data_IF_822089561822
#
_entry.id   IF_822089561822
#
_cell.length_a   1.000
_cell.length_b   1.000
_cell.length_c   1.000
_cell.angle_alpha   90.00
_cell.angle_beta   90.00
_cell.angle_gamma   90.00
#
_symmetry.space_group_name_H-M   'P 1'
#
loop_
_entity.id
_entity.type
_entity.pdbx_description
1 polymer ?
#
# COMPACT_ATOMS: atom_id res chain seq x y z
N UNK A 1 9.75 -14.79 1.41
CA UNK A 1 9.81 -13.04 -0.09
C UNK A 1 8.15 -12.78 0.47
N UNK A 2 7.55 -12.42 1.08
CA UNK A 2 5.92 -12.27 0.56
C UNK A 2 5.86 -11.18 0.01
N UNK A 3 5.90 -11.36 -1.15
CA UNK A 3 5.05 -10.37 -2.20
C UNK A 3 3.62 -9.90 -1.87
N UNK A 4 3.19 -8.48 -1.41
CA UNK A 4 2.36 -8.06 -0.82
C UNK A 4 1.49 -7.85 -2.60
N UNK A 5 0.54 -8.82 -2.36
CA UNK A 5 -1.30 -9.28 -3.60
C UNK A 5 -1.38 -7.76 -4.43
N UNK A 6 -0.93 -8.10 -5.45
CA UNK A 6 -1.78 -7.42 -7.04
C UNK A 6 -3.53 -7.53 -6.98
N UNK A 7 -3.88 -8.04 -5.91
CA UNK A 7 -5.34 -8.41 -5.97
C UNK A 7 -6.56 -7.17 -5.65
N UNK A 8 -5.60 -5.90 -5.11
CA UNK A 8 -6.80 -4.47 -5.33
C UNK A 8 -6.84 -4.11 -6.52
N UNK A 9 -5.98 -4.36 -7.39
CA UNK A 9 -5.60 -3.12 -8.92
C UNK A 9 -7.06 -4.42 -9.58
N UNK A 10 -7.06 -5.68 -10.10
CA UNK A 10 -7.74 -6.18 -10.59
C UNK A 10 -8.92 -6.14 -10.19
N UNK A 11 -9.37 -6.24 -9.12
CA UNK A 11 -10.72 -6.07 -8.37
C UNK A 11 -11.38 -4.44 -8.74
N UNK A 12 -10.61 -3.64 -8.51
CA UNK A 12 -10.72 -2.37 -8.90
C UNK A 12 -10.91 -2.31 -10.50
N UNK A 13 -10.11 -2.61 -10.86
CA UNK A 13 -10.29 -3.00 -12.62
C UNK A 13 -11.74 -3.40 -13.19
N UNK A 14 -12.01 -4.31 -12.40
CA UNK A 14 -13.24 -5.51 -13.05
C UNK A 14 -14.40 -4.26 -12.82
N UNK A 15 -14.38 -3.25 -11.63
CA UNK A 15 -15.47 -2.52 -11.33
C UNK A 15 -15.34 -1.46 -12.36
N UNK A 16 -14.66 -0.75 -12.32
CA UNK A 16 -14.40 0.35 -13.41
C UNK A 16 -14.97 0.07 -14.93
N UNK A 17 -14.59 -1.04 -15.09
CA UNK A 17 -14.76 -1.49 -16.79
C UNK A 17 -16.80 -1.64 -16.49
N UNK A 18 -16.80 -2.35 -15.34
CA UNK A 18 -18.50 -2.43 -15.62
C UNK A 18 -18.73 -3.93 -15.63
N UNK A 19 -17.50 -4.88 -15.37
CA UNK A 19 -17.93 -6.30 -15.77
C UNK A 19 -18.20 -6.78 -14.05
N UNK A 20 -17.95 -6.12 -13.32
CA UNK A 20 -18.53 -6.44 -11.98
C UNK A 20 -18.85 -5.47 -11.16
N UNK A 21 -20.31 -5.15 -10.57
CA UNK A 21 -20.50 -4.09 -9.72
C UNK A 21 -19.77 -4.08 -8.13
N UNK A 22 -20.15 -3.11 -7.31
CA UNK A 22 -19.38 -3.27 -6.20
C UNK A 22 -19.62 -4.28 -5.33
N UNK A 23 -21.14 -4.88 -5.47
CA UNK A 23 -21.82 -5.63 -4.14
C UNK A 23 -21.65 -6.77 -4.69
N UNK A 24 -21.49 -7.28 -5.85
CA UNK A 24 -20.86 -8.74 -6.55
C UNK A 24 -18.83 -8.54 -6.06
N UNK A 25 -18.61 -7.82 -6.12
CA UNK A 25 -17.13 -7.78 -5.35
C UNK A 25 -16.58 -7.65 -4.31
N UNK A 26 -17.98 -7.17 -3.55
CA UNK A 26 -17.74 -7.47 -1.93
C UNK A 26 -18.04 -8.92 -1.47
N UNK A 27 -18.93 -9.89 -2.10
CA UNK A 27 -19.10 -10.81 -1.95
C UNK A 27 -18.15 -11.64 -2.20
N UNK A 28 -17.96 -11.59 -3.43
CA UNK A 28 -16.51 -12.27 -3.85
C UNK A 28 -15.24 -12.09 -2.95
N UNK A 29 -14.76 -10.81 -1.96
CA UNK A 29 -14.23 -10.89 -1.47
C UNK A 29 -14.32 -11.28 0.22
N UNK A 30 -15.33 -10.86 0.46
CA UNK A 30 -15.90 -11.99 1.62
C UNK A 30 -15.98 -13.55 1.66
N UNK A 31 -15.91 -13.85 0.55
CA UNK A 31 -16.14 -15.76 0.32
C UNK A 31 -14.31 -15.81 0.23
N UNK A 32 -13.51 -15.12 -0.56
CA UNK A 32 -12.27 -14.86 -0.22
C UNK A 32 -11.58 -15.06 0.84
N UNK A 33 -12.20 -14.23 1.70
CA UNK A 33 -11.70 -13.86 3.51
C UNK A 33 -12.27 -14.97 4.27
N UNK A 34 -13.57 -15.38 3.84
CA UNK A 34 -13.91 -16.71 4.25
C UNK A 34 -13.16 -18.11 4.21
N UNK A 35 -12.84 -18.19 3.21
CA UNK A 35 -11.66 -19.59 2.82
C UNK A 35 -10.56 -19.28 3.34
N UNK A 36 -9.98 -17.95 3.09
CA UNK A 36 -8.49 -18.09 3.54
C UNK A 36 -8.33 -17.81 5.32
N UNK A 37 -9.14 -18.14 6.05
CA UNK A 37 -9.86 -18.22 7.34
C UNK A 37 -8.26 -17.77 8.00
N UNK A 38 -8.46 -17.28 9.20
CA UNK A 38 -7.41 -16.95 9.86
C UNK A 38 -6.90 -18.30 10.76
N UNK A 39 -5.94 -18.45 11.21
CA UNK A 39 -5.28 -19.65 11.77
C UNK A 39 -5.82 -20.09 13.41
N UNK A 40 -6.03 -18.71 14.12
CA UNK A 40 -7.17 -18.70 15.15
C UNK A 40 -8.29 -19.72 14.69
N UNK A 41 -8.48 -19.02 13.86
CA UNK A 41 -9.86 -19.67 13.66
C UNK A 41 -9.95 -21.27 13.21
N UNK A 42 -8.83 -21.43 11.89
CA UNK A 42 -9.04 -22.62 11.82
C UNK A 42 -8.90 -23.68 12.71
N UNK A 43 -8.09 -23.37 13.65
CA UNK A 43 -7.17 -23.93 15.00
C UNK A 43 -8.78 -24.32 16.03
N UNK A 44 -9.33 -23.39 16.06
CA UNK A 44 -11.22 -23.43 16.88
C UNK A 44 -11.55 -24.41 16.02
N UNK A 45 -12.19 -24.23 14.80
CA UNK A 45 -13.08 -25.04 14.30
C UNK A 45 -12.43 -26.98 13.84
N UNK A 46 -10.71 -26.54 13.82
CA UNK A 46 -10.46 -27.90 14.64
C UNK A 46 -10.57 -28.83 15.67
N UNK A 47 -10.93 -27.67 16.82
CA UNK A 47 -10.56 -28.04 18.55
C UNK A 47 -9.92 -28.30 18.56
N UNK A 48 -8.60 -27.39 17.96
CA UNK A 48 -7.24 -27.18 18.43
C UNK A 48 -6.73 -26.09 19.94
N UNK A 49 -8.10 -25.09 19.34
CA UNK A 49 -7.71 -23.92 20.52
C UNK A 49 -9.18 -23.86 20.97
N UNK A 50 -9.60 -23.53 21.79
CA UNK A 50 -10.89 -22.44 22.93
C UNK A 50 -10.93 -20.82 22.82
N UNK A 51 -11.95 -20.35 22.28
CA UNK A 51 -12.07 -19.30 22.32
C UNK A 51 -10.78 -18.03 23.51
N UNK A 52 -10.68 -18.59 24.85
CA UNK A 52 -10.15 -18.44 25.70
C UNK A 52 -8.62 -18.32 25.39
N UNK A 53 -8.29 -19.48 25.31
CA UNK A 53 -6.72 -19.81 24.57
C UNK A 53 -6.09 -18.64 23.02
N UNK A 54 -7.51 -18.78 22.20
CA UNK A 54 -7.07 -17.70 20.88
C UNK A 54 -7.29 -16.58 21.70
N UNK A 55 -7.88 -15.53 22.36
CA UNK A 55 -8.10 -14.37 23.06
C UNK A 55 -6.76 -14.22 23.88
N UNK A 56 -5.95 -15.70 24.86
CA UNK A 56 -4.55 -14.82 25.58
C UNK A 56 -3.55 -15.19 24.41
N UNK A 57 -3.35 -15.82 23.09
CA UNK A 57 -2.54 -15.86 21.75
C UNK A 57 -2.63 -14.24 22.02
N UNK A 58 -3.90 -13.78 21.41
CA UNK A 58 -3.97 -12.29 20.32
C UNK A 58 -3.37 -11.22 21.55
N UNK A 59 -4.26 -11.79 22.83
CA UNK A 59 -3.22 -10.62 24.22
C UNK A 59 -1.73 -10.27 24.10
N UNK A 60 -1.22 -11.68 23.87
CA UNK A 60 0.29 -11.86 24.15
C UNK A 60 0.75 -11.01 23.31
N UNK A 61 0.28 -11.05 21.69
CA UNK A 61 1.09 -10.72 20.90
C UNK A 61 0.98 -9.41 20.25
N UNK A 62 -0.23 -8.22 20.98
CA UNK A 62 0.27 -7.06 21.08
C UNK A 62 1.54 -6.83 22.02
N UNK A 63 2.48 -7.21 22.38
CA UNK A 63 3.65 -7.65 23.15
C UNK A 63 4.57 -7.75 22.95
N UNK A 64 5.36 -8.79 21.56
CA UNK A 64 5.31 -10.18 21.45
C UNK A 64 5.28 -10.15 19.64
N UNK A 65 6.41 -9.67 18.61
CA UNK A 65 6.63 -9.83 17.30
C UNK A 65 6.54 -11.29 16.87
N UNK A 66 6.49 -12.17 17.81
CA UNK A 66 6.35 -13.37 17.24
C UNK A 66 4.87 -13.74 16.57
N UNK A 67 4.98 -14.75 15.92
CA UNK A 67 3.53 -15.26 14.66
C UNK A 67 2.55 -15.47 15.89
N UNK A 68 1.01 -15.81 15.80
CA UNK A 68 0.32 -16.13 16.55
C UNK A 68 0.56 -17.68 16.20
N UNK A 69 0.79 -18.49 15.29
CA UNK A 69 1.05 -20.00 15.80
C UNK A 69 2.37 -20.50 16.31
N UNK A 70 3.39 -19.66 15.97
CA UNK A 70 4.47 -19.80 17.16
C UNK A 70 4.33 -19.33 18.53
N UNK A 71 3.28 -18.54 18.52
CA UNK A 71 3.04 -17.98 20.43
C UNK A 71 2.35 -18.78 20.66
N UNK A 72 0.90 -19.60 19.95
CA UNK A 72 0.43 -21.12 20.67
C UNK A 72 1.31 -22.19 20.64
N UNK A 73 2.28 -22.32 19.88
CA UNK A 73 3.44 -23.70 20.33
C UNK A 73 4.12 -22.88 21.35
N UNK A 74 4.91 -21.46 21.73
CA UNK A 74 5.20 -21.09 22.97
C UNK A 74 4.19 -21.47 24.18
N UNK A 75 3.37 -21.05 24.11
CA UNK A 75 2.21 -21.26 25.15
C UNK A 75 1.99 -22.73 25.14
N UNK A 76 2.42 -23.35 24.65
CA UNK A 76 1.85 -25.07 24.94
C UNK A 76 0.48 -25.26 24.60
N UNK A 77 -0.37 -24.41 23.78
CA UNK A 77 -1.68 -24.77 23.31
C UNK A 77 -2.11 -25.78 22.49
N UNK A 78 -0.64 -25.16 21.34
CA UNK A 78 -1.00 -26.55 20.26
C UNK A 78 0.43 -26.97 20.31
N UNK A 79 0.82 -28.16 19.92
CA UNK A 79 2.09 -28.56 19.09
C UNK A 79 2.54 -28.07 17.74
N UNK A 80 4.21 -28.61 17.56
CA UNK A 80 4.39 -28.07 16.17
C UNK A 80 4.04 -28.89 15.06
N UNK A 81 3.67 -29.89 15.22
CA UNK A 81 3.21 -30.95 14.59
C UNK A 81 2.12 -30.39 14.04
N UNK A 82 0.76 -29.64 15.15
CA UNK A 82 -0.53 -29.49 14.97
C UNK A 82 -0.69 -27.71 14.24
N UNK A 83 0.77 -26.90 14.78
CA UNK A 83 0.89 -26.02 13.95
C UNK A 83 1.20 -26.21 12.26
N UNK A 84 2.20 -27.34 11.72
CA UNK A 84 2.05 -27.63 10.89
C UNK A 84 0.88 -28.05 10.09
N UNK A 85 0.61 -29.38 10.68
CA UNK A 85 -0.91 -29.26 9.44
C UNK A 85 -1.86 -28.22 9.62
N UNK A 86 -2.22 -27.27 10.74
CA UNK A 86 -2.96 -25.72 10.45
C UNK A 86 -2.31 -24.71 9.42
N UNK A 87 -0.88 -24.48 9.30
CA UNK A 87 -0.54 -24.27 7.91
C UNK A 87 -0.80 -24.59 7.16
N UNK A 88 -0.80 -25.91 6.81
CA UNK A 88 -0.64 -26.38 5.08
C UNK A 88 -2.39 -27.30 4.91
N UNK A 89 -3.29 -26.82 5.76
CA UNK A 89 -4.78 -26.84 5.64
C UNK A 89 -5.32 -25.29 5.07
N UNK A 90 -4.80 -24.51 5.80
CA UNK A 90 -4.50 -22.76 5.26
C UNK A 90 -3.65 -22.48 3.73
N UNK A 91 -3.11 -23.35 3.75
CA UNK A 91 -1.96 -22.89 2.37
C UNK A 91 -3.33 -23.64 1.34
N UNK A 92 -3.84 -24.91 1.71
CA UNK A 92 -4.53 -25.95 0.82
C UNK A 92 -5.79 -25.11 0.50
N UNK A 93 -6.29 -24.67 0.97
CA UNK A 93 -7.95 -23.27 1.59
C UNK A 93 -7.56 -22.13 0.90
N UNK A 94 -6.68 -21.76 0.76
CA UNK A 94 -6.70 -20.35 0.17
C UNK A 94 -6.66 -20.28 -1.10
N UNK A 95 -7.65 -19.49 -1.61
CA UNK A 95 -8.33 -19.13 -3.11
C UNK A 95 -7.78 -17.46 -3.16
N UNK A 96 -7.75 -17.22 -4.27
CA UNK A 96 -7.27 -15.90 -5.26
C UNK A 96 -8.94 -15.37 -5.16
N UNK A 97 -8.91 -13.99 -5.66
CA UNK A 97 -10.17 -13.15 -6.41
C UNK A 97 -10.78 -13.97 -7.05
N UNK A 98 -9.86 -14.07 -8.13
CA UNK A 98 -10.52 -14.77 -9.52
C UNK A 98 -11.48 -16.13 -9.17
N UNK A 99 -10.84 -16.80 -8.54
CA UNK A 99 -11.03 -17.89 -7.46
C UNK A 99 -13.16 -18.00 -7.15
N UNK A 100 -12.87 -16.92 -6.50
CA UNK A 100 -13.71 -16.49 -5.59
C UNK A 100 -14.95 -15.60 -6.17
N UNK A 101 -14.49 -14.69 -7.70
CA UNK A 101 -15.32 -14.34 -8.36
C UNK A 101 -15.94 -15.51 -9.01
N UNK A 102 -15.14 -16.64 -9.85
CA UNK A 102 -16.08 -17.88 -10.38
C UNK A 102 -16.90 -18.91 -9.24
N UNK A 103 -16.65 -18.71 -8.04
CA UNK A 103 -17.00 -19.88 -7.01
C UNK A 103 -18.32 -18.88 -6.44
N UNK A 104 -18.47 -17.27 -6.67
CA UNK A 104 -19.61 -17.38 -6.48
C UNK A 104 -20.57 -16.75 -7.54
N UNK A 105 -20.18 -17.31 -8.65
CA UNK A 105 -20.63 -17.27 -10.18
C UNK A 105 -21.18 -15.59 -10.63
N UNK A 106 -19.90 -15.27 -10.34
CA UNK A 106 -19.90 -13.56 -10.47
C UNK A 106 -19.76 -13.75 -12.35
N UNK A 107 -18.37 -14.59 -12.47
CA UNK A 107 -17.18 -14.96 -13.79
C UNK A 107 -17.54 -15.86 -14.28
N UNK A 108 -17.32 -16.39 -15.56
CA UNK A 108 -16.63 -17.71 -15.93
C UNK A 108 -15.39 -17.44 -16.18
N UNK A 109 -14.94 -18.98 -16.06
CA UNK A 109 -13.23 -18.96 -15.85
C UNK A 109 -12.80 -18.41 -17.38
N UNK A 110 -13.48 -18.74 -18.85
CA UNK A 110 -13.00 -17.92 -20.08
C UNK A 110 -13.26 -16.46 -19.31
N UNK A 111 -14.27 -15.65 -19.03
CA UNK A 111 -14.07 -13.98 -18.77
C UNK A 111 -13.23 -13.77 -18.05
N UNK A 112 -12.66 -14.41 -16.85
CA UNK A 112 -11.99 -14.47 -15.55
C UNK A 112 -10.09 -14.27 -16.55
N UNK A 113 -9.66 -15.17 -17.39
CA UNK A 113 -8.79 -15.07 -18.30
C UNK A 113 -8.84 -13.91 -19.31
N UNK A 114 -9.70 -13.73 -19.75
CA UNK A 114 -9.62 -12.72 -20.77
C UNK A 114 -9.34 -11.41 -19.70
N UNK A 115 -9.93 -11.15 -18.91
CA UNK A 115 -9.80 -10.19 -18.06
C UNK A 115 -8.44 -10.23 -17.23
N UNK A 116 -8.20 -11.10 -17.10
CA UNK A 116 -6.37 -11.32 -16.79
C UNK A 116 -5.48 -11.19 -17.68
N UNK A 117 -5.68 -11.24 -18.79
CA UNK A 117 -4.81 -10.78 -20.16
C UNK A 117 -5.13 -9.47 -20.36
N UNK A 118 -6.13 -8.92 -20.41
CA UNK A 118 -6.31 -7.67 -20.64
C UNK A 118 -5.39 -6.71 -19.36
N UNK A 119 -5.90 -6.90 -18.04
CA UNK A 119 -5.40 -6.36 -17.23
C UNK A 119 -3.67 -6.77 -17.19
N UNK A 120 -3.32 -7.33 -17.05
CA UNK A 120 -1.94 -7.50 -17.67
C UNK A 120 -1.20 -7.07 -19.31
N UNK A 121 -1.83 -6.73 -19.66
CA UNK A 121 -1.26 -6.39 -21.18
C UNK A 121 -1.17 -4.65 -20.96
N UNK A 122 -2.51 -4.11 -19.98
CA UNK A 122 -2.44 -2.56 -18.86
C UNK A 122 -1.59 -2.47 -18.54
N UNK A 123 -0.91 -3.54 -17.62
CA UNK A 123 -0.07 -3.20 -16.32
C UNK A 123 1.16 -3.20 -17.25
N UNK A 124 1.34 -3.80 -18.12
CA UNK A 124 3.17 -3.77 -19.14
C UNK A 124 3.17 -2.44 -19.65
N UNK A 125 2.00 -2.15 -20.69
CA UNK A 125 2.17 -0.79 -20.96
C UNK A 125 2.06 0.53 -19.96
N UNK A 126 1.93 0.25 -19.30
CA UNK A 126 1.63 1.38 -17.83
C UNK A 126 3.36 1.63 -17.31
N UNK A 127 3.76 -0.04 -17.04
CA UNK A 127 4.68 -0.14 -16.70
C UNK A 127 6.35 0.48 -17.59
N UNK A 128 5.86 0.35 -19.18
CA UNK A 128 7.04 0.60 -20.19
C UNK A 128 7.02 2.44 -19.49
N UNK A 129 5.51 2.94 -19.93
CA UNK A 129 5.15 4.44 -20.25
C UNK A 129 6.27 4.74 -18.96
N UNK A 130 5.86 4.41 -17.45
CA UNK A 130 7.09 5.12 -16.60
C UNK A 130 8.61 4.99 -16.78
N UNK A 131 8.78 3.55 -17.21
CA UNK A 131 10.43 3.30 -17.12
C UNK A 131 11.16 4.77 -18.14
N UNK A 132 10.10 4.86 -19.38
CA UNK A 132 10.12 5.74 -20.28
C UNK A 132 10.21 7.45 -19.68
N UNK A 133 9.60 7.86 -18.65
CA UNK A 133 9.34 8.85 -18.09
C UNK A 133 10.32 9.05 -17.12
N UNK A 134 10.94 8.16 -16.37
CA UNK A 134 11.87 7.75 -15.40
C UNK A 134 13.51 8.04 -15.74
N UNK A 135 13.41 7.36 -17.04
CA UNK A 135 14.81 7.13 -17.46
C UNK A 135 15.01 8.55 -18.04
N UNK A 136 14.33 9.29 -18.18
CA UNK A 136 14.53 10.93 -18.84
C UNK A 136 15.10 12.19 -17.64
N UNK A 137 14.95 11.34 -16.29
CA UNK A 137 14.88 12.26 -15.34
C UNK A 137 16.49 12.24 -14.90
N UNK A 138 16.79 13.75 -14.58
CA UNK A 138 18.01 13.82 -14.38
C UNK A 138 18.45 12.91 -12.71
N UNK A 139 17.37 12.98 -11.79
CA UNK A 139 17.81 11.77 -10.67
C UNK A 139 16.79 10.65 -10.43
N UNK A 140 17.15 9.95 -11.82
CA UNK A 140 15.90 9.15 -12.48
C UNK A 140 15.60 8.38 -10.87
N UNK A 141 17.00 7.31 -10.39
CA UNK A 141 17.51 6.50 -9.39
C UNK A 141 16.31 6.70 -8.44
N UNK A 142 16.57 8.45 -7.50
CA UNK A 142 16.10 8.40 -6.39
C UNK A 142 14.57 8.60 -6.68
N UNK A 143 13.92 9.29 -8.30
CA UNK A 143 12.78 9.81 -8.49
C UNK A 143 11.79 8.64 -8.49
N UNK A 144 12.03 7.58 -9.15
CA UNK A 144 11.89 5.78 -9.61
C UNK A 144 11.34 5.54 -7.75
N UNK A 145 12.40 5.26 -6.53
CA UNK A 145 12.33 4.79 -5.72
C UNK A 145 11.31 5.32 -4.88
N UNK A 146 11.24 6.85 -4.92
CA UNK A 146 10.24 7.41 -4.67
C UNK A 146 8.63 7.04 -5.07
N UNK A 147 8.90 7.21 -6.39
CA UNK A 147 7.27 6.96 -7.32
C UNK A 147 6.87 5.73 -6.63
N UNK A 148 7.49 4.17 -6.39
CA UNK A 148 7.08 2.97 -6.22
C UNK A 148 6.85 3.32 -4.68
N UNK A 149 7.77 3.59 -3.79
CA UNK A 149 6.94 3.79 -2.28
C UNK A 149 6.04 4.70 -2.34
N UNK A 150 5.78 5.74 -2.70
CA UNK A 150 4.62 6.64 -2.80
C UNK A 150 3.09 5.60 -3.36
N UNK A 151 3.59 4.75 -4.69
CA UNK A 151 2.20 4.17 -5.31
C UNK A 151 2.10 3.12 -4.08
N UNK A 152 2.97 2.48 -3.65
CA UNK A 152 2.62 0.96 -3.01
C UNK A 152 2.45 1.81 -1.47
N UNK A 153 2.42 2.80 -1.00
CA UNK A 153 1.91 2.93 -0.12
C UNK A 153 0.37 3.04 -0.03
N UNK A 154 0.14 3.79 -1.12
CA UNK A 154 -0.90 4.61 -1.51
C UNK A 154 -1.92 3.48 -1.76
N UNK A 155 -1.53 2.11 -2.52
CA UNK A 155 -2.38 1.39 -2.98
C UNK A 155 -2.39 0.18 -2.10
N UNK A 156 -1.98 0.18 -0.70
CA UNK A 156 -2.03 -0.42 0.64
C UNK A 156 -3.18 0.12 1.44
N UNK A 157 -3.58 1.73 1.16
CA UNK A 157 -4.48 2.28 2.07
C UNK A 157 -5.81 2.44 0.91
N UNK A 158 -6.14 1.82 -0.31
CA UNK A 158 -6.77 1.63 -0.97
C UNK A 158 -6.65 2.49 -2.53
N UNK A 159 -6.12 3.83 -2.49
CA UNK A 159 -5.57 4.75 -3.26
C UNK A 159 -4.91 3.94 -4.64
N UNK A 160 -5.54 4.26 -5.93
CA UNK A 160 -4.77 4.50 -7.11
C UNK A 160 -4.05 5.88 -7.74
N UNK A 161 -2.86 5.27 -7.89
CA UNK A 161 -2.04 6.76 -8.25
C UNK A 161 -1.22 6.21 -9.02
N UNK A 162 -1.24 6.40 -10.46
CA UNK A 162 -0.25 6.57 -11.75
C UNK A 162 0.44 7.36 -12.25
N UNK A 163 1.87 7.17 -12.73
CA UNK A 163 2.47 8.56 -13.01
C UNK A 163 1.95 9.08 -14.38
N UNK A 164 2.06 10.30 -14.83
CA UNK A 164 1.51 10.65 -15.75
C UNK A 164 2.61 11.88 -16.81
N UNK A 165 3.30 12.28 -16.14
CA UNK A 165 4.70 12.85 -16.57
C UNK A 165 5.92 13.63 -15.52
N UNK A 166 6.98 13.70 -16.48
CA UNK A 166 8.02 14.67 -15.83
C UNK A 166 8.04 16.19 -16.04
N UNK A 167 7.97 16.75 -14.83
CA UNK A 167 8.09 18.21 -15.03
C UNK A 167 9.79 19.18 -14.44
N UNK A 168 9.77 19.85 -14.69
CA UNK A 168 11.02 20.26 -14.21
C UNK A 168 10.20 21.82 -13.29
N UNK A 169 10.78 21.54 -11.80
CA UNK A 169 9.77 22.59 -11.29
C UNK A 169 8.61 22.49 -10.33
N UNK A 170 8.28 22.90 -9.18
CA UNK A 170 6.72 22.20 -8.10
C UNK A 170 5.60 22.75 -9.52
N UNK A 171 4.90 21.92 -9.91
CA UNK A 171 3.31 22.45 -10.21
C UNK A 171 3.03 23.45 -9.81
N UNK A 172 2.55 24.21 -10.81
CA UNK A 172 1.78 25.18 -10.05
C UNK A 172 0.55 25.40 -9.53
N UNK A 173 -0.06 24.50 -10.62
CA UNK A 173 -1.71 24.13 -10.19
C UNK A 173 -2.13 22.92 -8.89
N UNK A 174 -1.18 22.36 -8.27
CA UNK A 174 -1.34 21.17 -7.30
C UNK A 174 -0.34 22.59 -6.10
N UNK A 175 -1.52 22.79 -5.10
CA UNK A 175 -1.10 22.88 -4.08
C UNK A 175 -1.65 22.75 -2.61
N UNK A 176 -0.83 22.24 -1.48
CA UNK A 176 -1.03 21.58 -0.64
C UNK A 176 0.07 21.09 0.32
N UNK A 177 0.54 20.02 1.22
CA UNK A 177 1.41 20.13 2.20
C UNK A 177 2.35 19.18 1.19
N UNK A 178 3.47 20.10 1.67
CA UNK A 178 4.92 19.07 0.91
C UNK A 178 5.88 18.44 1.72
N UNK A 179 5.81 17.55 1.44
CA UNK A 179 6.92 16.53 2.02
C UNK A 179 7.86 16.93 1.64
N UNK A 180 8.84 17.14 2.50
CA UNK A 180 10.61 17.60 2.27
C UNK A 180 11.33 17.03 3.30
N UNK A 181 11.68 15.92 2.85
CA UNK A 181 12.35 14.87 3.81
C UNK A 181 13.81 15.62 3.46
N UNK A 182 15.16 15.54 4.17
CA UNK A 182 16.26 15.99 4.37
C UNK A 182 17.29 14.48 4.06
N UNK A 183 17.93 14.49 2.97
CA UNK A 183 19.09 13.56 2.62
C UNK A 183 20.23 13.99 2.75
N UNK A 184 21.36 13.89 3.28
CA UNK A 184 22.78 14.51 3.41
C UNK A 184 23.81 13.65 2.70
N UNK A 185 24.06 13.94 1.97
CA UNK A 185 24.94 12.79 0.99
C UNK A 185 26.65 14.26 0.93
N UNK A 186 27.63 13.46 1.32
CA UNK A 186 28.94 13.82 1.00
C UNK A 186 29.07 15.34 0.64
N UNK A 187 28.40 16.14 1.26
CA UNK A 187 28.55 17.93 0.86
C UNK A 187 27.51 18.33 0.62
N UNK A 188 26.76 17.76 -0.22
CA UNK A 188 25.18 17.97 -0.60
C UNK A 188 23.78 17.67 -0.16
N UNK A 189 23.52 18.60 -0.20
CA UNK A 189 21.46 18.66 1.07
C UNK A 189 20.55 18.13 -0.39
N UNK A 190 20.03 17.29 0.13
CA UNK A 190 18.45 17.17 -1.12
C UNK A 190 17.55 16.94 -0.69
N UNK A 191 16.43 17.39 -0.89
CA UNK A 191 14.85 17.53 -0.62
C UNK A 191 14.02 16.83 -1.27
N UNK A 192 13.52 15.55 -1.11
CA UNK A 192 12.22 15.00 -1.32
C UNK A 192 11.34 14.43 -0.61
N UNK A 193 10.49 14.10 -1.68
CA UNK A 193 8.65 14.10 -1.04
C UNK A 193 7.94 14.20 -1.96
N UNK A 194 6.61 14.56 -1.53
CA UNK A 194 5.62 14.40 -2.05
C UNK A 194 4.90 15.83 -1.83
N UNK A 195 3.92 16.32 -3.32
CA UNK A 195 3.11 16.99 -2.63
C UNK A 195 1.66 16.94 -3.42
N UNK A 196 1.15 17.26 -1.99
CA UNK A 196 -0.54 16.53 -2.30
C UNK A 196 -0.91 17.77 -1.80
N UNK A 197 -2.35 17.73 -2.53
CA UNK A 197 -3.33 18.88 -2.30
C UNK A 197 -3.93 18.28 -1.04
N UNK A 198 -4.63 19.46 -0.46
CA UNK A 198 -5.35 18.89 0.87
C UNK A 198 -6.41 18.40 1.16
N UNK A 199 -7.32 18.94 -0.67
CA UNK A 199 -8.57 17.44 -1.09
C UNK A 199 -7.92 15.97 -0.80
N UNK A 200 -6.79 15.59 -1.27
CA UNK A 200 -6.15 14.30 -1.44
C UNK A 200 -6.05 14.05 0.19
N UNK A 201 -5.41 14.80 0.70
CA UNK A 201 -5.20 14.36 2.10
C UNK A 201 -6.41 14.09 3.24
N UNK A 202 -7.36 14.81 2.86
CA UNK A 202 -8.21 14.63 3.72
C UNK A 202 -9.04 13.21 3.38
N UNK A 203 -8.95 12.57 1.98
CA UNK A 203 -9.17 11.42 1.38
C UNK A 203 -8.70 10.42 1.96
N UNK A 204 -7.01 10.68 1.86
CA UNK A 204 -6.10 9.69 2.41
C UNK A 204 -6.34 9.15 3.97
N UNK A 205 -6.69 10.15 4.34
CA UNK A 205 -7.27 10.27 5.72
C UNK A 205 -8.28 9.57 6.19
N UNK A 206 -9.09 9.76 5.26
CA UNK A 206 -10.98 9.01 5.21
C UNK A 206 -10.93 7.68 5.49
N UNK A 207 -10.33 6.47 5.19
CA UNK A 207 -10.01 5.26 5.41
C UNK A 207 -9.52 4.71 6.43
N UNK A 208 -8.75 5.79 6.90
CA UNK A 208 -8.06 5.56 8.34
C UNK A 208 -8.74 5.86 9.82
N UNK A 209 -9.98 6.71 9.27
CA UNK A 209 -10.74 7.11 10.46
C UNK A 209 -11.82 6.28 11.28
N UNK A 210 -11.10 5.32 12.39
CA UNK A 210 -12.58 4.72 13.42
C UNK A 210 -13.33 5.49 13.44
N UNK A 211 -14.60 5.15 13.60
CA UNK A 211 -15.82 5.85 13.57
C UNK A 211 -16.40 6.59 14.32
N UNK A 212 -16.32 7.90 13.73
CA UNK A 212 -17.42 8.66 13.55
C UNK A 212 -16.51 10.43 13.77
N UNK A 213 -17.47 11.14 13.34
CA UNK A 213 -17.71 12.50 12.68
C UNK A 213 -16.70 13.04 11.71
N UNK A 214 -16.90 14.17 10.65
CA UNK A 214 -16.11 14.92 10.20
C UNK A 214 -15.35 16.03 11.56
N UNK A 215 -14.13 16.08 11.44
CA UNK A 215 -13.52 16.65 12.81
C UNK A 215 -12.40 16.86 11.92
N UNK A 216 -12.62 18.38 11.80
CA UNK A 216 -11.21 18.94 10.55
C UNK A 216 -9.69 18.99 11.65
N UNK A 217 -10.16 19.03 12.82
CA UNK A 217 -8.71 18.78 14.04
C UNK A 217 -8.00 17.36 13.78
N UNK A 218 -9.12 16.29 13.54
CA UNK A 218 -8.37 14.73 13.19
C UNK A 218 -7.54 14.84 12.04
N UNK A 219 -8.72 15.11 11.10
CA UNK A 219 -7.89 15.53 9.51
C UNK A 219 -6.51 15.83 9.71
N UNK A 220 -6.25 16.68 10.02
CA UNK A 220 -4.85 17.06 9.89
C UNK A 220 -3.75 16.00 11.08
N UNK A 221 -4.39 15.44 12.13
CA UNK A 221 -3.45 14.24 11.92
C UNK A 221 -3.00 13.25 11.97
N UNK A 222 -4.25 12.61 11.07
CA UNK A 222 -4.61 11.51 10.02
C UNK A 222 -2.96 11.91 9.30
N UNK A 223 -3.56 13.49 8.17
CA UNK A 223 -2.90 13.53 7.23
C UNK A 223 -1.08 13.18 7.68
N UNK A 224 -0.68 14.18 9.23
CA UNK A 224 0.19 14.23 9.62
C UNK A 224 1.42 13.02 9.60
N UNK A 225 -0.05 11.38 10.10
CA UNK A 225 0.74 10.08 10.09
C UNK A 225 0.37 9.85 8.68
N UNK A 226 -0.47 9.96 8.05
CA UNK A 226 0.01 9.49 6.47
C UNK A 226 1.58 10.39 6.21
N UNK A 227 1.90 10.99 6.08
CA UNK A 227 3.33 12.06 5.34
C UNK A 227 4.56 11.01 6.87
N UNK A 228 3.99 11.01 8.14
CA UNK A 228 4.96 10.60 8.92
C UNK A 228 5.63 8.70 7.68
N UNK A 229 4.51 8.07 7.73
CA UNK A 229 4.84 6.87 7.22
C UNK A 229 5.32 6.80 5.79
N UNK A 230 4.90 7.67 5.43
CA UNK A 230 5.83 7.71 3.91
C UNK A 230 7.30 8.01 4.32
N UNK A 231 7.43 9.28 5.22
CA UNK A 231 8.51 9.87 4.86
C UNK A 231 9.62 8.44 5.98
N UNK A 232 8.99 8.03 6.87
CA UNK A 232 9.72 6.92 7.26
C UNK A 232 9.90 5.46 6.28
N UNK A 233 8.71 4.92 5.68
CA UNK A 233 9.48 4.41 4.93
C UNK A 233 10.47 4.74 3.56
N UNK A 234 10.05 5.73 2.94
CA UNK A 234 11.48 6.36 2.33
C UNK A 234 12.85 6.47 2.77
N UNK A 235 13.12 6.49 4.20
CA UNK A 235 13.93 6.73 5.10
C UNK A 235 14.85 5.34 4.98
N UNK A 236 13.67 4.11 5.31
CA UNK A 236 14.26 3.11 5.59
C UNK A 236 15.11 2.54 4.05
N UNK A 237 14.42 2.60 3.12
CA UNK A 237 14.61 2.00 1.60
C UNK A 237 15.99 3.05 1.34
N UNK A 238 15.94 4.52 1.21
CA UNK A 238 17.37 4.74 1.25
C UNK A 238 18.32 4.47 2.10
N UNK A 239 17.97 3.74 3.72
CA UNK A 239 19.28 3.14 4.21
C UNK A 239 19.69 2.01 3.71
N UNK A 240 18.85 1.30 2.78
CA UNK A 240 19.41 -0.19 2.46
C UNK A 240 19.83 0.08 1.29
N UNK A 241 19.61 1.31 0.11
CA UNK A 241 20.48 1.35 -0.80
C UNK A 241 22.21 2.21 -0.19
N UNK A 242 22.23 2.39 1.08
CA UNK A 242 23.77 2.56 1.49
C UNK A 242 23.80 4.65 1.62
N UNK A 243 22.73 5.20 1.69
CA UNK A 243 22.43 5.80 1.86
C UNK A 243 21.81 7.10 3.13
N UNK A 244 22.94 7.67 3.61
CA UNK A 244 22.79 8.44 4.61
C UNK A 244 21.40 9.37 4.84
N UNK A 245 20.34 9.15 5.16
CA UNK A 245 19.08 9.69 5.22
C UNK A 245 18.04 10.12 6.90
N UNK A 246 18.12 11.39 6.58
CA UNK A 246 16.95 11.74 8.00
C UNK A 246 15.51 12.07 7.98
N UNK A 247 14.76 12.04 8.81
CA UNK A 247 13.57 12.22 8.88
C UNK A 247 13.68 13.70 8.36
N UNK A 248 13.12 14.18 7.56
CA UNK A 248 12.67 15.91 7.65
C UNK A 248 11.31 16.12 8.39
N UNK A 249 11.38 17.61 8.56
CA UNK A 249 9.84 17.87 8.98
C UNK A 249 8.72 18.29 7.88
N UNK A 250 7.86 17.94 8.03
CA UNK A 250 6.68 18.47 7.14
C UNK A 250 6.77 19.75 6.24
N UNK A 251 6.77 20.26 5.22
CA UNK A 251 6.80 21.65 5.19
C UNK A 251 6.24 22.48 3.74
N UNK A 252 5.71 23.27 4.10
CA UNK A 252 4.85 23.81 2.70
C UNK A 252 5.93 24.64 1.69
N UNK A 253 6.64 25.04 1.97
CA UNK A 253 7.84 26.19 1.62
C UNK A 253 8.56 25.38 0.91
N UNK A 254 9.81 25.38 0.24
CA UNK A 254 10.75 24.74 0.08
C UNK A 254 12.00 25.89 0.70
N UNK A 255 13.27 25.33 1.26
CA UNK A 255 14.40 26.24 1.42
C UNK A 255 14.78 27.41 0.09
N UNK A 256 14.89 28.49 0.63
CA UNK A 256 15.75 29.23 -0.13
C UNK A 256 16.95 28.56 -0.92
N UNK A 257 17.68 27.67 -0.22
CA UNK A 257 19.10 26.89 -0.53
C UNK A 257 18.63 25.81 -1.99
N UNK A 258 17.30 25.99 -2.27
CA UNK A 258 16.71 24.95 -3.45
C UNK A 258 17.16 25.27 -4.87
N UNK A 259 17.83 24.88 -5.61
CA UNK A 259 18.53 25.33 -6.91
C UNK A 259 17.71 24.48 -8.20
N UNK A 260 17.40 23.11 -8.13
CA UNK A 260 16.50 22.36 -8.55
C UNK A 260 15.69 21.61 -7.99
N UNK A 261 14.50 21.67 -9.33
CA UNK A 261 13.92 20.69 -8.71
C UNK A 261 12.91 19.77 -10.12
N UNK A 262 13.05 18.33 -9.46
CA UNK A 262 12.28 17.77 -10.58
C UNK A 262 11.64 16.82 -10.16
N UNK A 263 10.15 16.78 -10.33
CA UNK A 263 8.76 16.28 -10.40
C UNK A 263 8.21 15.34 -11.19
N UNK A 264 7.66 13.80 -10.95
CA UNK A 264 6.76 13.26 -11.60
C UNK A 264 5.46 13.46 -10.83
N UNK A 265 4.86 13.75 -11.95
CA UNK A 265 3.32 14.32 -12.48
C UNK A 265 2.53 12.81 -11.92
N UNK A 266 1.55 12.61 -10.58
CA UNK A 266 1.14 11.87 -10.56
C UNK A 266 -0.28 12.19 -10.46
N UNK A 267 -1.41 11.44 -10.89
CA UNK A 267 -2.73 11.18 -10.43
C UNK A 267 -3.47 10.07 -10.12
N UNK A 268 -3.98 10.85 -9.23
CA UNK A 268 -5.52 10.04 -8.40
C UNK A 268 -6.73 9.46 -9.36
N UNK A 269 -7.96 9.10 -8.98
CA UNK A 269 -9.17 9.48 -9.66
C UNK A 269 -9.41 10.56 -8.83
N UNK A 270 -9.63 11.34 -8.24
CA UNK A 270 -9.93 12.92 -7.96
C UNK A 270 -8.87 13.83 -7.86
N UNK A 271 -7.45 13.67 -7.42
CA UNK A 271 -6.85 14.67 -7.25
C UNK A 271 -5.55 14.43 -8.11
N UNK A 272 -4.90 15.37 -8.57
CA UNK A 272 -3.85 15.41 -9.39
C UNK A 272 -2.22 15.72 -7.92
N UNK A 273 -1.13 14.87 -8.04
CA UNK A 273 -0.17 15.25 -7.09
C UNK A 273 1.01 14.72 -7.52
N UNK A 274 2.48 15.41 -6.87
CA UNK A 274 3.37 15.09 -7.56
C UNK A 274 4.43 14.36 -6.59
N UNK A 275 5.13 13.74 -7.00
CA UNK A 275 6.30 13.28 -6.11
C UNK A 275 7.83 13.80 -6.59
N UNK A 276 8.49 14.58 -5.53
CA UNK A 276 9.65 15.33 -5.99
C UNK A 276 10.72 15.08 -5.54
N UNK A 277 12.00 15.39 -6.31
CA UNK A 277 13.72 15.54 -5.62
C UNK A 277 13.82 17.07 -5.81
N UNK A 278 14.44 17.46 -5.21
CA UNK A 278 15.27 19.14 -5.30
C UNK A 278 16.27 18.93 -4.35
N UNK A 279 17.54 20.12 -5.47
CA UNK A 279 19.24 19.84 -4.55
C UNK A 279 18.93 21.39 -4.97
#
# INVERSE_FOLDING_TARGET
>A
MIVPKRQCFFGRHLVQTGIVNPKQLDRAISRQKQSNALLGRLAQEQKLLTPEQISAILERQQHDPRRFGELAVAMGFITGEQLETLLDNQANNHIYLGEALIKENILSRDALVAQLNIFQTLMLAHEEEISGILSRAQHGDALVSLYDITRTYFFRIGFLAKAVRLEQGIPNDIHGAQVFMEQRSRGSLAYFGVILPESLLGQLASPLREQSAVDSGKDREIASEVLHNLNYLYCEQSRKSGTKVRHGAVRYDLPASVSTVETIRMQTVFDDFAVAYCT
#
